data_IF_627843130750
#
_entry.id   IF_627843130750
#
_cell.length_a   1.000
_cell.length_b   1.000
_cell.length_c   1.000
_cell.angle_alpha   90.00
_cell.angle_beta   90.00
_cell.angle_gamma   90.00
#
_symmetry.space_group_name_H-M   'P 1'
#
loop_
_entity.id
_entity.type
_entity.pdbx_description
1 polymer ?
#
# COMPACT_ATOMS: atom_id res chain seq x y z
N UNK A 1 -17.06 24.37 19.48
CA UNK A 1 -16.88 23.88 18.15
C UNK A 1 -16.85 21.90 19.26
N UNK A 2 -17.46 20.92 19.42
CA UNK A 2 -16.92 19.61 19.84
C UNK A 2 -15.99 18.92 18.59
N UNK A 3 -14.51 18.99 19.27
CA UNK A 3 -14.33 18.25 18.10
C UNK A 3 -14.64 16.55 18.62
N UNK A 4 -14.77 16.50 17.24
CA UNK A 4 -15.07 14.85 17.20
C UNK A 4 -14.13 13.73 17.29
N UNK A 5 -13.87 12.95 17.94
CA UNK A 5 -12.74 11.70 18.46
C UNK A 5 -12.25 11.31 17.25
N UNK A 6 -11.58 10.95 16.98
CA UNK A 6 -10.63 10.26 15.76
C UNK A 6 -10.71 8.82 15.59
N UNK A 7 -11.23 8.45 16.40
CA UNK A 7 -11.97 6.61 16.06
C UNK A 7 -13.17 7.00 15.61
N UNK A 8 -13.91 8.20 15.28
CA UNK A 8 -15.07 8.35 15.01
C UNK A 8 -14.84 9.04 12.97
N UNK A 9 -13.63 9.71 12.86
CA UNK A 9 -13.33 10.32 12.10
C UNK A 9 -12.39 9.47 10.58
N UNK A 10 -11.16 8.56 11.95
CA UNK A 10 -10.14 7.52 11.02
C UNK A 10 -11.12 6.14 10.64
N UNK A 11 -11.16 6.08 9.52
CA UNK A 11 -11.67 4.73 8.55
C UNK A 11 -10.91 4.36 7.18
N UNK A 12 -11.25 3.43 7.05
CA UNK A 12 -10.30 2.87 5.83
C UNK A 12 -11.02 3.34 4.70
N UNK A 13 -11.90 3.65 4.72
CA UNK A 13 -12.56 4.85 3.47
C UNK A 13 -12.06 6.44 3.54
N UNK A 14 -11.73 6.57 5.03
CA UNK A 14 -11.77 8.20 4.69
C UNK A 14 -9.94 8.45 4.05
N UNK A 15 -9.18 7.28 5.03
CA UNK A 15 -7.81 6.84 5.19
C UNK A 15 -7.67 7.00 3.31
N UNK A 16 -8.07 5.89 2.73
CA UNK A 16 -7.91 5.84 1.16
C UNK A 16 -8.36 7.03 0.58
N UNK A 17 -9.46 7.72 0.29
CA UNK A 17 -9.91 8.97 0.31
C UNK A 17 -8.91 10.12 0.15
N UNK A 18 -7.85 10.50 1.27
CA UNK A 18 -7.48 11.15 2.07
C UNK A 18 -5.78 11.21 2.05
N UNK A 19 -5.41 9.76 1.05
CA UNK A 19 -4.11 9.61 0.80
C UNK A 19 -4.24 9.58 -0.42
N UNK A 20 -2.84 9.93 -1.11
CA UNK A 20 -2.68 9.12 -2.48
C UNK A 20 -2.29 7.20 -2.31
N UNK A 21 -3.20 7.04 -3.77
CA UNK A 21 -3.16 5.69 -3.96
C UNK A 21 -1.07 4.75 -3.40
N UNK A 22 -0.28 5.08 -3.41
CA UNK A 22 0.48 4.85 -3.47
C UNK A 22 1.12 5.32 -1.85
N UNK A 23 0.89 5.96 -0.92
CA UNK A 23 1.04 5.75 0.17
C UNK A 23 0.17 5.25 1.08
N UNK A 24 -0.69 4.55 0.39
CA UNK A 24 -2.08 3.55 1.03
C UNK A 24 -1.55 2.33 1.01
N UNK A 25 -1.24 2.20 0.06
CA UNK A 25 -0.14 0.64 -0.35
C UNK A 25 0.92 0.73 0.42
N UNK A 26 2.03 1.34 0.51
CA UNK A 26 2.89 1.18 1.31
C UNK A 26 2.62 1.44 3.07
N UNK A 27 1.88 2.32 3.22
CA UNK A 27 1.44 2.02 4.72
C UNK A 27 0.80 0.54 5.39
N UNK A 28 0.53 -0.09 4.18
CA UNK A 28 0.25 -1.58 4.72
C UNK A 28 1.06 -2.33 5.03
N UNK A 29 2.71 -1.89 4.72
CA UNK A 29 3.78 -2.96 4.42
C UNK A 29 4.28 -2.24 6.12
N UNK A 30 4.15 -1.28 6.69
CA UNK A 30 4.48 -0.75 7.78
C UNK A 30 3.81 -2.01 9.49
N UNK A 31 4.91 -2.22 9.69
CA UNK A 31 4.23 -3.46 10.83
C UNK A 31 4.62 -2.66 12.13
N UNK A 32 6.07 -1.79 12.61
CA UNK A 32 5.80 -1.63 13.35
C UNK A 32 5.31 -0.07 13.65
N UNK A 33 4.29 0.18 14.49
CA UNK A 33 3.73 1.24 14.85
C UNK A 33 3.76 1.62 16.54
N UNK A 34 4.33 2.29 17.00
CA UNK A 34 4.55 2.39 18.52
C UNK A 34 3.78 3.61 19.04
N UNK A 35 2.64 3.55 19.61
CA UNK A 35 2.10 4.93 20.33
C UNK A 35 2.80 5.55 21.40
N UNK A 36 3.08 6.46 21.24
CA UNK A 36 3.68 6.92 22.57
C UNK A 36 2.53 7.90 23.58
N UNK A 37 1.54 8.61 22.91
CA UNK A 37 0.59 8.74 23.32
C UNK A 37 -1.16 8.60 22.53
N UNK A 38 -1.78 8.77 23.44
CA UNK A 38 -3.32 8.54 22.64
C UNK A 38 -4.56 8.95 23.42
N UNK A 39 -4.94 9.92 22.95
CA UNK A 39 -6.21 10.99 23.70
C UNK A 39 -7.54 10.67 22.38
N UNK A 40 -8.63 10.60 22.84
CA UNK A 40 -9.76 10.72 21.48
C UNK A 40 -9.44 11.83 20.13
N UNK A 41 -8.64 12.69 20.84
CA UNK A 41 -8.69 13.85 19.01
C UNK A 41 -7.50 14.22 19.13
N UNK A 42 -6.07 13.34 19.77
CA UNK A 42 -4.93 13.67 19.23
C UNK A 42 -4.03 12.07 19.68
N UNK A 43 -3.29 11.91 18.87
CA UNK A 43 -2.64 10.74 18.89
C UNK A 43 -0.91 11.26 18.38
N UNK A 44 0.04 10.35 19.61
CA UNK A 44 1.56 10.41 18.96
C UNK A 44 2.08 9.52 18.86
N UNK A 45 2.88 9.04 17.84
CA UNK A 45 3.15 7.61 17.47
C UNK A 45 4.76 7.79 17.24
N UNK A 46 5.58 6.60 17.34
CA UNK A 46 6.97 6.16 16.42
C UNK A 46 6.45 5.39 15.38
N UNK A 47 6.75 5.41 14.32
CA UNK A 47 7.33 4.55 12.81
C UNK A 47 8.73 4.09 12.49
N UNK A 48 8.85 3.35 12.74
CA UNK A 48 10.33 2.26 12.10
C UNK A 48 10.06 2.66 10.83
N UNK A 49 11.07 3.52 10.03
CA UNK A 49 11.06 3.54 8.97
C UNK A 49 12.35 2.68 7.68
N UNK A 50 12.90 4.03 6.83
CA UNK A 50 14.07 3.31 6.31
C UNK A 50 15.34 4.03 6.69
N UNK A 51 15.49 4.83 7.59
CA UNK A 51 16.44 5.32 8.59
C UNK A 51 16.41 4.93 9.85
N UNK A 52 17.77 5.12 10.47
CA UNK A 52 18.16 4.57 11.74
C UNK A 52 17.10 4.93 12.85
N UNK A 53 16.84 6.47 13.11
CA UNK A 53 15.54 6.88 13.71
C UNK A 53 14.56 6.85 13.56
N UNK A 54 13.72 6.08 14.24
CA UNK A 54 12.00 6.06 13.76
C UNK A 54 11.70 7.43 13.74
N UNK A 55 10.63 8.00 12.80
CA UNK A 55 9.84 8.99 12.60
C UNK A 55 8.59 9.02 13.43
N UNK A 56 8.70 10.42 13.77
CA UNK A 56 7.52 10.99 14.80
C UNK A 56 6.14 10.82 14.05
N UNK A 57 5.12 10.87 14.24
CA UNK A 57 3.53 11.22 13.40
C UNK A 57 2.84 11.41 14.55
N UNK A 58 1.88 12.90 14.50
CA UNK A 58 1.09 12.92 15.11
C UNK A 58 0.04 13.10 14.33
N UNK A 59 -1.43 12.97 14.70
CA UNK A 59 -2.75 13.27 13.86
C UNK A 59 -3.30 13.54 15.15
N UNK A 60 -4.12 14.85 14.76
CA UNK A 60 -4.87 15.88 15.95
C UNK A 60 -6.37 15.92 14.24
N UNK A 61 -7.45 15.96 15.83
CA UNK A 61 -8.49 16.28 15.02
C UNK A 61 -8.74 17.50 15.40
N UNK A 62 -9.35 17.98 14.12
CA UNK A 62 -10.11 19.35 14.02
C UNK A 62 -11.84 19.14 13.47
N UNK A 63 -12.80 19.50 13.99
CA UNK A 63 -13.94 19.53 13.75
C UNK A 63 -13.96 17.83 13.43
N UNK A 64 -14.45 17.67 11.96
CA UNK A 64 -14.73 16.26 11.49
C UNK A 64 -13.31 15.78 10.83
N UNK A 65 -12.46 16.75 10.67
CA UNK A 65 -11.19 16.21 9.86
C UNK A 65 -9.89 15.75 10.58
N UNK A 66 -9.01 14.91 10.32
CA UNK A 66 -8.14 14.58 10.98
C UNK A 66 -6.46 15.28 10.17
N UNK A 67 -5.99 16.06 11.02
CA UNK A 67 -4.58 16.45 10.26
C UNK A 67 -3.39 15.90 11.20
N UNK A 68 -2.97 15.29 9.71
CA UNK A 68 -1.58 14.59 10.21
C UNK A 68 0.05 15.68 10.12
N UNK A 69 1.02 15.05 10.85
CA UNK A 69 2.30 15.79 10.82
C UNK A 69 2.78 14.57 10.94
N UNK A 70 4.61 14.46 10.10
CA UNK A 70 5.31 13.28 10.10
C UNK A 70 6.43 14.49 9.77
N UNK A 71 7.47 13.48 10.81
CA UNK A 71 9.18 13.99 10.35
C UNK A 71 9.68 13.89 9.30
N UNK A 72 9.32 12.74 8.38
CA UNK A 72 9.78 12.21 7.40
C UNK A 72 9.95 13.20 6.16
N UNK A 73 10.51 13.15 5.52
CA UNK A 73 11.31 14.06 4.24
C UNK A 73 10.53 14.48 3.02
N UNK A 74 8.74 13.67 3.84
CA UNK A 74 7.89 13.47 2.56
C UNK A 74 7.05 14.97 3.11
N UNK A 75 7.15 15.50 2.07
CA UNK A 75 6.02 17.25 1.96
C UNK A 75 4.36 16.88 2.36
N UNK A 76 3.97 15.89 1.76
CA UNK A 76 2.58 15.37 2.23
C UNK A 76 1.89 15.21 3.49
N UNK A 77 0.79 16.19 3.92
CA UNK A 77 0.07 15.80 4.29
C UNK A 77 -0.14 14.03 5.33
N UNK A 78 -0.47 13.23 4.09
CA UNK A 78 -0.84 12.04 4.33
C UNK A 78 0.12 10.98 3.79
N UNK A 79 1.79 11.24 4.51
CA UNK A 79 2.46 9.93 3.99
C UNK A 79 2.17 8.93 4.77
N UNK A 80 2.96 7.49 4.11
CA UNK A 80 2.84 5.76 4.39
C UNK A 80 2.52 6.11 6.22
N UNK A 81 3.68 6.64 6.83
CA UNK A 81 3.75 6.78 8.10
C UNK A 81 2.67 7.08 8.73
N UNK A 82 1.89 7.99 8.27
CA UNK A 82 0.63 9.01 8.87
C UNK A 82 -0.22 7.53 8.83
N UNK A 83 -0.80 7.23 7.37
CA UNK A 83 -1.50 6.56 7.16
C UNK A 83 -1.56 5.29 7.67
N UNK A 84 -0.58 4.50 8.13
CA UNK A 84 0.06 3.50 9.09
C UNK A 84 -0.68 3.58 10.50
N UNK A 85 -0.37 5.13 10.95
CA UNK A 85 -0.56 5.44 12.16
C UNK A 85 -1.88 5.64 11.95
N UNK A 86 -2.76 6.13 11.19
CA UNK A 86 -4.37 6.42 11.05
C UNK A 86 -5.04 5.00 11.31
N UNK A 87 -4.70 3.95 10.07
CA UNK A 87 -5.04 2.36 9.91
C UNK A 87 -5.20 1.56 11.48
N UNK A 88 -4.14 2.16 12.21
CA UNK A 88 -3.68 1.32 13.87
C UNK A 88 -4.81 1.89 14.95
N UNK A 89 -5.30 2.90 14.43
CA UNK A 89 -6.45 3.79 14.67
C UNK A 89 -7.72 3.36 14.55
N UNK A 90 -7.86 3.05 13.00
CA UNK A 90 -8.93 2.46 12.75
C UNK A 90 -9.98 1.32 13.90
N UNK A 91 -11.08 1.61 14.20
CA UNK A 91 -12.11 0.30 15.71
C UNK A 91 -12.24 -0.61 13.99
N UNK A 92 -12.79 -0.27 12.93
CA UNK A 92 -13.13 -1.59 11.69
C UNK A 92 -12.08 -2.25 11.37
N UNK A 93 -10.61 -1.92 11.60
CA UNK A 93 -9.33 -2.17 11.13
C UNK A 93 -8.93 -3.40 12.82
N UNK A 94 -9.23 -4.03 12.95
CA UNK A 94 -8.73 -5.07 13.93
C UNK A 94 -7.41 -4.80 14.22
N UNK A 95 -6.91 -5.22 15.53
CA UNK A 95 -5.54 -5.28 15.86
C UNK A 95 -4.94 -5.95 14.44
N UNK A 96 -3.73 -5.87 13.71
CA UNK A 96 -3.37 -5.50 12.49
C UNK A 96 -2.73 -7.07 12.69
N UNK A 97 -3.92 -8.03 12.38
CA UNK A 97 -3.90 -9.31 11.85
C UNK A 97 -4.32 -9.77 10.90
N UNK A 98 -3.46 -9.31 9.48
CA UNK A 98 -3.49 -9.55 8.32
C UNK A 98 -4.90 -9.17 7.74
N UNK A 99 -5.83 -8.37 6.47
CA UNK A 99 -6.49 -8.63 5.58
C UNK A 99 -5.12 -8.36 4.40
N UNK A 100 -4.08 -9.49 4.18
CA UNK A 100 -3.73 -9.99 2.98
C UNK A 100 -4.86 -10.67 2.15
N UNK A 101 -5.90 -9.19 1.51
CA UNK A 101 -5.82 -9.84 0.47
C UNK A 101 -4.54 -11.14 -0.41
N UNK A 102 -4.72 -12.16 0.38
CA UNK A 102 -4.23 -13.67 -0.63
C UNK A 102 -4.52 -13.18 -1.95
N UNK A 103 -3.76 -12.42 -2.53
CA UNK A 103 -3.62 -11.85 -4.19
C UNK A 103 -4.06 -13.42 -5.05
N UNK A 104 -3.32 -14.58 -4.06
CA UNK A 104 -3.09 -15.90 -4.90
C UNK A 104 -4.56 -16.20 -5.29
N UNK A 105 -4.86 -16.22 -3.40
CA UNK A 105 -6.50 -17.20 -3.40
C UNK A 105 -7.90 -15.92 -4.24
N UNK A 106 -7.68 -14.68 -4.23
CA UNK A 106 -8.03 -13.49 -5.00
C UNK A 106 -8.28 -14.17 -6.19
N UNK A 107 -7.24 -14.21 -7.00
CA UNK A 107 -6.67 -14.22 -8.53
C UNK A 107 -7.52 -15.49 -8.72
N UNK A 108 -6.93 -16.90 -8.00
CA UNK A 108 -7.64 -17.69 -7.99
C UNK A 108 -9.03 -18.45 -7.71
N UNK A 109 -9.84 -17.71 -7.39
CA UNK A 109 -11.62 -17.25 -7.45
C UNK A 109 -11.28 -16.69 -8.37
N UNK A 110 -11.38 -15.73 -9.01
CA UNK A 110 -11.32 -14.67 -9.99
C UNK A 110 -11.00 -15.78 -11.25
N UNK A 111 -10.13 -16.30 -11.27
CA UNK A 111 -10.01 -17.70 -12.44
C UNK A 111 -10.84 -18.50 -12.39
N UNK A 112 -12.06 -19.42 -11.34
CA UNK A 112 -12.49 -20.11 -11.12
C UNK A 112 -14.02 -19.58 -11.23
N UNK A 113 -14.33 -18.31 -11.42
CA UNK A 113 -15.33 -17.86 -11.59
C UNK A 113 -15.61 -17.11 -12.83
N UNK A 114 -14.65 -16.58 -13.34
CA UNK A 114 -14.44 -15.73 -14.88
C UNK A 114 -15.05 -16.57 -15.94
N UNK A 115 -16.30 -16.28 -16.59
CA UNK A 115 -16.50 -16.79 -18.08
C UNK A 115 -15.30 -16.46 -18.86
N UNK A 116 -15.53 -17.60 -20.06
CA UNK A 116 -14.29 -17.99 -20.85
C UNK A 116 -14.30 -16.89 -21.83
N UNK A 117 -14.67 -15.81 -22.21
CA UNK A 117 -14.69 -14.55 -22.74
C UNK A 117 -13.52 -13.66 -22.09
N UNK A 118 -13.79 -13.22 -20.54
CA UNK A 118 -12.79 -12.55 -19.59
C UNK A 118 -11.40 -13.09 -20.15
N UNK A 119 -11.33 -14.45 -19.42
CA UNK A 119 -9.81 -15.25 -19.62
C UNK A 119 -9.65 -15.17 -20.62
N UNK A 120 -10.09 -15.18 -21.94
CA UNK A 120 -8.99 -14.60 -23.35
C UNK A 120 -8.72 -13.21 -23.29
N UNK A 121 -9.82 -12.39 -23.06
CA UNK A 121 -9.48 -10.86 -23.29
C UNK A 121 -7.92 -11.14 -22.38
N UNK A 122 -8.32 -11.31 -20.91
CA UNK A 122 -6.96 -11.13 -20.17
C UNK A 122 -6.04 -11.73 -20.82
N UNK A 123 -5.57 -12.77 -21.07
CA UNK A 123 -4.26 -13.69 -21.72
C UNK A 123 -4.05 -12.84 -23.34
N UNK A 124 -4.95 -12.20 -23.74
CA UNK A 124 -4.37 -11.75 -24.89
C UNK A 124 -3.97 -9.86 -24.26
N UNK A 125 -4.30 -9.60 -23.37
CA UNK A 125 -4.14 -8.11 -22.78
C UNK A 125 -2.17 -8.58 -22.23
N UNK A 126 -2.47 -9.75 -21.47
CA UNK A 126 -1.10 -9.97 -20.88
C UNK A 126 -0.20 -9.64 -22.02
N UNK A 127 -0.13 -10.80 -23.45
CA UNK A 127 0.57 -11.33 -24.90
C UNK A 127 0.68 -10.04 -24.97
N UNK A 128 -0.16 -8.88 -24.58
CA UNK A 128 0.30 -7.96 -25.14
C UNK A 128 1.37 -6.76 -24.56
N UNK A 129 1.40 -7.24 -23.15
CA UNK A 129 2.28 -6.25 -22.26
C UNK A 129 3.58 -7.16 -22.33
N UNK A 130 3.44 -8.47 -22.27
CA UNK A 130 5.24 -9.17 -22.56
C UNK A 130 5.62 -8.84 -23.68
N UNK A 131 4.82 -8.16 -25.12
CA UNK A 131 5.56 -8.40 -26.18
C UNK A 131 6.35 -6.95 -26.02
N UNK A 132 5.46 -6.05 -25.32
CA UNK A 132 6.83 -4.62 -25.26
C UNK A 132 7.53 -4.86 -24.41
N UNK A 133 7.65 -5.69 -23.44
CA UNK A 133 8.74 -5.46 -22.63
C UNK A 133 9.99 -5.97 -23.32
N UNK A 134 9.60 -7.23 -24.02
CA UNK A 134 10.93 -7.55 -24.70
C UNK A 134 11.91 -6.76 -26.06
N UNK A 135 11.22 -5.58 -26.12
CA UNK A 135 12.29 -4.72 -26.65
C UNK A 135 13.02 -4.07 -25.91
N UNK A 136 13.45 -4.30 -24.70
CA UNK A 136 14.09 -3.78 -23.77
C UNK A 136 15.43 -4.52 -23.27
N UNK A 137 15.36 -5.78 -24.16
CA UNK A 137 16.71 -6.90 -23.71
C UNK A 137 17.55 -7.51 -24.55
N UNK A 138 18.46 -6.85 -24.89
CA UNK A 138 19.56 -7.54 -25.58
C UNK A 138 20.02 -8.93 -25.52
N UNK A 139 19.41 -9.78 -26.02
CA UNK A 139 19.96 -11.35 -26.21
C UNK A 139 21.25 -10.82 -26.48
N UNK A 140 22.35 -11.62 -26.22
CA UNK A 140 23.77 -11.51 -26.62
C UNK A 140 23.67 -12.76 -27.74
N UNK A 141 23.87 -12.53 -28.99
CA UNK A 141 24.21 -13.62 -29.99
C UNK A 141 24.91 -14.38 -29.72
N UNK A 142 24.97 -15.70 -29.14
CA UNK A 142 25.59 -17.13 -29.42
C UNK A 142 25.96 -17.13 -30.33
N UNK A 143 27.50 -17.55 -31.12
CA UNK A 143 27.98 -17.81 -32.41
C UNK A 143 27.47 -19.26 -32.76
N UNK A 144 27.49 -19.09 -34.15
CA UNK A 144 27.77 -20.24 -34.96
C UNK A 144 27.80 -21.53 -34.43
N UNK A 145 26.47 -22.52 -34.29
CA UNK A 145 26.88 -23.57 -34.75
C UNK A 145 27.74 -24.60 -36.36
N UNK A 146 28.47 -24.78 -36.29
CA UNK A 146 28.94 -25.05 -37.25
C UNK A 146 28.75 -27.04 -37.90
N UNK A 147 28.37 -27.63 -38.83
CA UNK A 147 28.12 -28.82 -39.18
C UNK A 147 29.98 -29.15 -38.84
N UNK A 148 30.34 -30.38 -38.28
CA UNK A 148 31.40 -31.68 -38.41
C UNK A 148 31.12 -32.39 -39.63
N UNK A 149 32.02 -32.13 -40.91
CA UNK A 149 32.03 -33.08 -41.88
C UNK A 149 32.83 -34.26 -41.25
N UNK A 150 32.33 -35.51 -41.87
CA UNK A 150 32.76 -36.57 -41.36
C UNK A 150 34.14 -36.77 -42.29
#
# INVERSE_FOLDING_TARGET
>A
MNTTPLAEILSYDYLMWATDDRSFERALTIRTVDIVEETPTHVEACVQGTADEPYTVTIKAQGTIAIPSCTCPVEWAWCKHAVAVGLRLCPDVGEPCEPRLDDDAVFARFLAMAPREALIHLLVSLGRICSRTTAHSSFPRSPAWAPRKK
#
